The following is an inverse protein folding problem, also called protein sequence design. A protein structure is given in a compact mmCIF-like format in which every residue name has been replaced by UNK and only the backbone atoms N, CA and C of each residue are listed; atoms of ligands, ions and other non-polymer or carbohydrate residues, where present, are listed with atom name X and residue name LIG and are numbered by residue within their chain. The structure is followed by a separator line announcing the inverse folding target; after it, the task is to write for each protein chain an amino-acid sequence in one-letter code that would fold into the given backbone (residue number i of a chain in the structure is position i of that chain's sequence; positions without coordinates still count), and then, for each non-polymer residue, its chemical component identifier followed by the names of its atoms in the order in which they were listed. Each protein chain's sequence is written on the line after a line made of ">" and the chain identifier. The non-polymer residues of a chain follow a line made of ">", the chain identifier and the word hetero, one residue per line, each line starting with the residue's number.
data_IF_198542794977
#
_entry.id   IF_198542794977
#
_cell.length_a   1.000
_cell.length_b   1.000
_cell.length_c   1.000
_cell.angle_alpha   90.00
_cell.angle_beta   90.00
_cell.angle_gamma   90.00
#
_symmetry.space_group_name_H-M   'P 1'
#
loop_
_entity.id
_entity.type
_entity.pdbx_description
1 polymer ?
#
# COMPACT_ATOMS: atom_id res chain seq x y z
N UNK A 1 17.53 13.80 -14.85
CA UNK A 1 16.66 12.57 -14.23
C UNK A 1 17.65 11.37 -14.53
N UNK A 2 17.38 10.61 -12.77
CA UNK A 2 18.35 8.79 -13.09
C UNK A 2 16.94 8.33 -12.96
N UNK A 3 16.85 7.18 -14.16
CA UNK A 3 15.71 5.82 -13.91
C UNK A 3 15.77 4.30 -13.99
N UNK A 4 15.50 4.10 -13.28
CA UNK A 4 15.97 2.20 -13.05
C UNK A 4 14.89 1.42 -13.22
N UNK A 5 15.12 0.58 -14.15
CA UNK A 5 13.86 -0.46 -14.09
C UNK A 5 14.32 -1.82 -13.22
N UNK A 6 12.86 -2.27 -13.02
CA UNK A 6 13.33 -3.61 -11.87
C UNK A 6 12.55 -4.49 -12.58
N UNK A 7 12.47 -5.80 -12.27
CA UNK A 7 11.94 -6.94 -12.95
C UNK A 7 12.08 -8.29 -12.79
N UNK A 8 11.07 -8.74 -12.08
CA UNK A 8 11.43 -9.97 -11.54
C UNK A 8 10.08 -10.80 -12.02
N UNK A 9 10.38 -12.65 -12.04
CA UNK A 9 9.31 -13.27 -12.44
C UNK A 9 9.48 -14.78 -11.66
N UNK A 10 10.49 -14.79 -10.57
CA UNK A 10 10.57 -16.12 -10.38
C UNK A 10 10.35 -15.26 -8.67
N UNK A 11 10.02 -16.36 -7.65
CA UNK A 11 10.16 -16.11 -6.17
C UNK A 11 11.65 -15.88 -5.41
N UNK A 12 11.84 -15.17 -4.36
CA UNK A 12 13.01 -15.01 -3.67
C UNK A 12 12.98 -15.56 -2.55
N UNK A 13 14.11 -15.56 -1.45
CA UNK A 13 13.88 -15.62 -0.22
C UNK A 13 13.02 -14.33 0.40
N UNK A 14 12.57 -13.16 -0.46
CA UNK A 14 11.75 -12.06 -0.11
C UNK A 14 10.44 -12.44 0.54
N UNK A 15 9.76 -13.50 -0.52
CA UNK A 15 8.91 -13.94 -1.05
C UNK A 15 8.32 -13.76 -2.83
N UNK A 16 6.93 -13.18 -2.75
CA UNK A 16 6.77 -13.17 -4.29
C UNK A 16 7.56 -12.15 -5.75
N UNK A 17 7.51 -12.10 -6.56
CA UNK A 17 8.15 -11.12 -7.38
C UNK A 17 8.01 -9.72 -6.96
N UNK A 18 6.94 -9.83 -6.25
CA UNK A 18 6.34 -8.21 -6.29
C UNK A 18 6.96 -7.92 -4.91
N UNK A 19 7.06 -8.93 -3.95
CA UNK A 19 7.49 -8.41 -2.74
C UNK A 19 9.25 -8.39 -2.79
N UNK A 20 9.49 -9.17 -3.95
CA UNK A 20 11.38 -8.70 -3.84
C UNK A 20 11.27 -7.00 -4.42
N UNK A 21 10.22 -6.88 -5.36
CA UNK A 21 10.63 -5.63 -5.98
C UNK A 21 10.85 -4.03 -4.59
N UNK A 22 9.75 -4.59 -4.28
CA UNK A 22 9.83 -3.59 -2.61
C UNK A 22 10.82 -4.05 -2.15
N UNK A 23 11.19 -4.87 -1.83
CA UNK A 23 12.24 -5.12 -0.40
C UNK A 23 13.88 -4.35 -1.79
N UNK A 24 14.06 -4.66 -2.77
CA UNK A 24 14.91 -4.45 -3.50
C UNK A 24 14.85 -3.01 -4.12
N UNK A 25 14.15 -1.87 -3.72
CA UNK A 25 13.89 -0.62 -3.58
C UNK A 25 13.99 -0.27 -2.32
N UNK A 26 13.60 -0.80 -1.22
CA UNK A 26 13.87 -0.46 0.24
C UNK A 26 15.29 -0.46 0.50
N UNK A 27 16.29 -1.29 -0.16
CA UNK A 27 17.73 -1.83 -0.06
C UNK A 27 18.73 -0.63 -1.14
N UNK A 28 17.93 -0.27 -2.68
CA UNK A 28 18.52 0.78 -3.26
C UNK A 28 18.65 1.70 -2.18
N UNK A 29 17.63 2.15 -1.01
CA UNK A 29 17.70 3.56 -0.88
C UNK A 29 18.55 3.33 0.00
N UNK A 30 18.61 1.94 1.29
CA UNK A 30 19.85 1.72 2.33
C UNK A 30 21.50 1.79 1.45
N UNK A 31 21.42 1.79 0.09
CA UNK A 31 22.59 2.22 -0.26
C UNK A 31 22.94 3.91 -0.54
N UNK A 32 21.95 4.62 0.03
CA UNK A 32 22.29 6.07 -0.14
C UNK A 32 21.90 6.74 -1.58
N UNK A 33 20.67 5.93 -2.35
CA UNK A 33 20.27 6.48 -3.67
C UNK A 33 18.59 6.92 -3.31
N UNK A 34 18.39 7.84 -2.92
CA UNK A 34 17.29 8.50 -2.71
C UNK A 34 15.90 7.94 -4.15
N UNK A 35 14.97 7.10 -3.36
CA UNK A 35 13.77 7.12 -4.59
C UNK A 35 12.79 8.73 -4.43
N UNK A 36 12.44 8.90 -5.34
CA UNK A 36 11.60 10.08 -5.34
C UNK A 36 10.15 9.83 -5.96
N UNK A 37 10.33 8.81 -7.07
CA UNK A 37 9.04 8.30 -7.55
C UNK A 37 9.49 6.83 -7.69
N UNK A 38 8.43 6.26 -8.07
CA UNK A 38 8.08 4.80 -7.94
C UNK A 38 7.06 4.59 -8.77
N UNK A 39 6.71 3.56 -9.89
CA UNK A 39 5.66 3.42 -11.31
C UNK A 39 4.79 2.08 -10.09
N UNK A 40 3.71 2.49 -10.05
CA UNK A 40 2.89 0.92 -9.91
C UNK A 40 4.03 -0.39 -10.48
N UNK A 41 3.57 -1.83 -9.77
CA UNK A 41 3.91 -2.60 -10.93
C UNK A 41 2.81 -2.46 -11.94
N UNK A 42 3.66 -3.74 -13.09
CA UNK A 42 3.34 -3.78 -14.12
C UNK A 42 3.37 -5.80 -14.26
N UNK A 43 2.32 -6.31 -14.92
CA UNK A 43 2.46 -7.48 -14.75
C UNK A 43 2.46 -7.87 -16.42
N UNK A 44 3.30 -8.15 -16.39
CA UNK A 44 3.77 -8.49 -18.57
C UNK A 44 3.88 -9.97 -18.70
N UNK A 45 3.95 -10.31 -19.88
CA UNK A 45 3.82 -11.72 -20.65
C UNK A 45 5.83 -11.78 -20.94
N UNK A 46 6.56 -12.56 -20.89
CA UNK A 46 7.68 -12.96 -21.56
C UNK A 46 7.75 -12.48 -22.40
N UNK A 47 8.80 -11.90 -23.07
CA UNK A 47 9.38 -11.33 -24.30
C UNK A 47 10.76 -11.87 -24.62
N UNK A 48 11.15 -12.98 -25.67
CA UNK A 48 9.74 -13.36 -26.94
C UNK A 48 8.27 -14.17 -25.73
N UNK A 49 7.61 -14.73 -26.28
CA UNK A 49 7.00 -15.13 -25.53
C UNK A 49 7.42 -16.74 -24.90
N UNK A 50 6.84 -17.38 -24.07
CA UNK A 50 7.72 -18.48 -23.58
C UNK A 50 6.66 -18.56 -22.41
N UNK A 51 6.73 -19.95 -22.02
CA UNK A 51 5.90 -20.39 -20.81
C UNK A 51 6.47 -20.43 -19.34
N UNK A 52 6.83 -19.34 -19.49
CA UNK A 52 8.01 -18.47 -17.94
C UNK A 52 6.79 -17.65 -17.34
N UNK A 53 6.62 -17.67 -16.27
CA UNK A 53 5.99 -17.12 -15.61
C UNK A 53 5.97 -15.40 -15.45
N UNK A 54 4.92 -14.55 -15.68
CA UNK A 54 4.70 -13.52 -15.97
C UNK A 54 5.59 -12.09 -15.27
N UNK A 55 6.22 -11.27 -15.66
CA UNK A 55 7.15 -10.87 -14.89
C UNK A 55 6.50 -9.39 -14.20
N UNK A 56 6.78 -9.04 -13.22
CA UNK A 56 6.65 -8.17 -12.56
C UNK A 56 7.19 -7.16 -12.85
N UNK A 57 6.88 -5.50 -13.43
CA UNK A 57 7.72 -4.90 -13.73
C UNK A 57 7.54 -3.22 -12.79
N UNK A 58 8.38 -2.69 -12.84
CA UNK A 58 8.43 -1.48 -12.21
C UNK A 58 9.58 -0.16 -12.22
N UNK A 59 9.25 0.50 -12.43
CA UNK A 59 9.90 1.97 -12.77
C UNK A 59 10.36 2.58 -11.54
N UNK A 60 11.82 2.85 -11.22
CA UNK A 60 11.98 3.94 -10.66
C UNK A 60 12.58 5.26 -10.50
N UNK A 61 12.32 6.84 -10.20
CA UNK A 61 13.21 8.03 -10.31
C UNK A 61 13.76 7.55 -8.83
N UNK A 62 15.15 8.18 -9.33
CA UNK A 62 16.02 8.27 -8.13
C UNK A 62 16.94 9.66 -8.25
N UNK A 63 17.37 9.83 -7.20
CA UNK A 63 18.76 10.80 -6.90
C UNK A 63 19.43 10.31 -6.43
N UNK A 64 20.83 10.84 -6.66
CA UNK A 64 22.22 9.94 -6.44
C UNK A 64 23.33 11.00 -6.30
N UNK A 65 24.45 10.65 -5.94
CA UNK A 65 25.74 11.11 -6.23
C UNK A 65 26.95 10.59 -6.86
N UNK A 66 26.46 9.30 -7.11
CA UNK A 66 27.11 8.52 -7.45
C UNK A 66 27.04 8.31 -9.21
N UNK A 67 28.14 8.12 -9.80
CA UNK A 67 28.41 8.44 -11.13
C UNK A 67 28.07 7.11 -11.69
N UNK A 68 27.60 7.00 -13.29
CA UNK A 68 27.36 5.95 -13.98
C UNK A 68 27.26 4.51 -13.63
N UNK A 69 29.03 4.26 -14.00
CA UNK A 69 29.25 3.04 -13.38
C UNK A 69 29.18 2.46 -11.62
N UNK A 70 29.27 3.52 -10.67
CA UNK A 70 29.37 3.24 -9.20
C UNK A 70 27.85 2.51 -9.38
N UNK A 71 26.84 3.89 -9.74
CA UNK A 71 25.57 3.37 -9.56
C UNK A 71 25.06 1.90 -10.80
N UNK A 72 25.98 1.45 -11.34
CA UNK A 72 25.76 0.22 -12.18
C UNK A 72 26.27 -1.09 -11.40
N UNK A 73 27.58 -1.26 -10.38
CA UNK A 73 28.44 -1.95 -9.59
C UNK A 73 27.06 -1.87 -8.18
N UNK A 74 26.49 -1.15 -7.79
CA UNK A 74 25.46 -1.09 -6.71
C UNK A 74 24.39 -1.99 -7.31
N UNK A 75 24.00 -1.65 -8.00
CA UNK A 75 22.66 -2.33 -8.62
C UNK A 75 23.16 -3.87 -8.74
N UNK A 76 24.22 -4.25 -9.26
CA UNK A 76 24.51 -5.47 -9.35
C UNK A 76 24.67 -6.32 -7.95
N UNK A 77 25.42 -5.68 -7.27
CA UNK A 77 25.69 -6.02 -6.00
C UNK A 77 24.43 -6.24 -5.31
N UNK A 78 23.35 -5.75 -5.23
CA UNK A 78 22.15 -5.99 -4.80
C UNK A 78 21.44 -6.83 -5.72
N UNK A 79 21.18 -7.12 -6.91
CA UNK A 79 20.93 -8.28 -7.15
C UNK A 79 21.72 -9.31 -7.30
N UNK A 80 23.16 -9.82 -6.74
CA UNK A 80 23.56 -10.99 -6.21
C UNK A 80 23.23 -11.17 -5.22
N UNK A 81 22.61 -9.99 -4.25
CA UNK A 81 22.21 -10.41 -2.48
C UNK A 81 20.75 -10.72 -2.66
N UNK A 82 20.21 -10.43 -3.69
CA UNK A 82 18.51 -10.82 -4.24
C UNK A 82 18.65 -12.47 -4.50
N UNK A 83 20.06 -12.99 -4.99
CA UNK A 83 20.02 -14.69 -5.40
C UNK A 83 20.06 -14.56 -6.71
N UNK A 84 20.47 -13.42 -7.89
CA UNK A 84 20.43 -13.52 -8.94
C UNK A 84 21.46 -14.39 -9.64
N UNK A 85 21.51 -15.24 -10.36
CA UNK A 85 21.85 -16.08 -11.04
C UNK A 85 21.79 -16.07 -12.49
N UNK A 86 22.72 -15.23 -13.08
CA UNK A 86 22.87 -15.57 -14.71
C UNK A 86 23.40 -16.33 -15.13
N UNK A 87 22.06 -16.40 -16.00
CA UNK A 87 22.08 -18.10 -16.87
C UNK A 87 22.09 -17.62 -18.30
N UNK A 88 21.18 -18.11 -18.92
CA UNK A 88 21.31 -17.91 -20.19
C UNK A 88 20.59 -16.17 -20.67
N UNK A 89 20.20 -15.71 -22.28
CA UNK A 89 19.78 -14.78 -22.17
C UNK A 89 18.26 -14.94 -22.48
N UNK A 90 17.69 -13.93 -21.66
CA UNK A 90 16.18 -13.70 -20.89
C UNK A 90 15.55 -15.20 -20.58
N UNK A 91 16.68 -15.46 -19.78
CA UNK A 91 16.06 -16.97 -18.49
C UNK A 91 14.84 -16.20 -17.72
N UNK A 92 14.24 -16.85 -16.71
CA UNK A 92 13.71 -16.42 -15.80
C UNK A 92 14.63 -16.10 -14.29
N UNK A 93 14.25 -14.84 -14.08
CA UNK A 93 14.59 -14.10 -12.73
C UNK A 93 14.06 -14.07 -11.18
N UNK A 94 15.19 -13.93 -10.80
CA UNK A 94 14.42 -13.20 -9.29
C UNK A 94 14.56 -11.81 -9.38
N UNK A 95 15.48 -11.26 -9.64
CA UNK A 95 15.55 -9.71 -9.77
C UNK A 95 16.35 -9.23 -11.29
N UNK A 96 16.26 -8.15 -11.35
CA UNK A 96 16.59 -7.40 -12.74
C UNK A 96 16.45 -6.09 -12.20
N UNK A 97 17.97 -5.55 -12.34
CA UNK A 97 18.08 -3.77 -11.98
C UNK A 97 18.55 -3.41 -13.22
N UNK A 98 18.25 -2.50 -14.27
CA UNK A 98 18.50 -2.01 -15.47
C UNK A 98 18.70 -0.14 -15.11
N UNK A 99 19.44 0.64 -15.18
CA UNK A 99 19.93 1.88 -15.24
C UNK A 99 18.96 2.54 -16.83
N UNK A 100 17.81 2.51 -17.05
CA UNK A 100 17.18 3.36 -18.39
C UNK A 100 17.57 4.81 -18.87
N UNK A 101 18.04 5.39 -17.91
CA UNK A 101 18.54 6.83 -18.22
C UNK A 101 19.03 7.68 -17.26
N UNK A 102 20.71 8.58 -17.22
CA UNK A 102 21.17 8.77 -16.56
C UNK A 102 21.22 10.43 -16.58
N UNK A 103 20.55 11.28 -16.56
CA UNK A 103 20.43 12.88 -17.04
C UNK A 103 20.14 12.65 -18.68
N UNK A 104 20.73 13.17 -19.17
CA UNK A 104 20.92 13.51 -20.29
C UNK A 104 22.45 12.65 -20.99
N UNK A 105 22.62 11.87 -20.10
CA UNK A 105 23.88 11.46 -20.58
C UNK A 105 23.77 10.10 -21.88
N UNK A 106 24.67 10.53 -22.82
CA UNK A 106 24.93 9.90 -24.02
C UNK A 106 26.15 9.01 -23.62
N UNK A 107 25.86 7.47 -23.43
CA UNK A 107 26.82 6.37 -23.30
C UNK A 107 26.87 5.55 -23.67
N UNK A 108 28.22 4.87 -24.36
CA UNK A 108 28.44 4.20 -25.23
C UNK A 108 29.85 3.20 -24.63
N UNK A 109 29.75 2.55 -24.01
CA UNK A 109 30.97 1.77 -22.76
C UNK A 109 30.64 0.37 -23.21
N UNK A 110 31.87 -1.14 -23.02
CA UNK A 110 31.55 -2.38 -22.97
C UNK A 110 30.14 -2.65 -21.92
N UNK A 111 30.24 -1.78 -20.88
CA UNK A 111 29.72 -2.57 -19.83
C UNK A 111 28.51 -1.51 -19.57
N UNK A 112 28.07 -0.59 -20.30
CA UNK A 112 27.10 -0.20 -19.63
C UNK A 112 26.59 1.12 -21.36
N UNK A 113 25.24 1.51 -21.86
CA UNK A 113 25.23 2.05 -22.78
C UNK A 113 23.89 2.49 -22.44
N UNK A 114 23.78 4.11 -22.24
CA UNK A 114 22.94 5.10 -21.47
C UNK A 114 22.30 5.65 -22.73
N UNK A 115 20.75 6.05 -23.28
CA UNK A 115 19.78 5.68 -22.34
C UNK A 115 19.92 4.12 -22.96
N UNK A 116 19.25 3.52 -22.15
CA UNK A 116 19.31 1.90 -22.26
C UNK A 116 18.63 1.56 -23.13
N UNK A 117 19.45 0.61 -24.76
CA UNK A 117 19.44 0.74 -25.71
C UNK A 117 17.36 0.46 -26.63
N UNK A 118 17.14 -0.76 -25.84
CA UNK A 118 15.91 -1.23 -26.41
C UNK A 118 14.91 -0.62 -25.25
N UNK A 119 14.84 0.26 -24.62
CA UNK A 119 13.75 1.10 -23.81
C UNK A 119 12.56 1.58 -24.23
N UNK A 120 12.66 2.07 -25.40
CA UNK A 120 11.50 2.26 -26.26
C UNK A 120 10.88 1.33 -26.63
N UNK A 121 11.41 0.08 -26.94
CA UNK A 121 10.71 -1.01 -27.67
C UNK A 121 9.92 -1.85 -26.71
N UNK A 122 9.95 -1.32 -25.48
CA UNK A 122 9.86 -2.40 -24.39
C UNK A 122 8.03 -1.79 -23.77
N UNK A 123 7.42 -2.44 -23.89
CA UNK A 123 5.86 -1.85 -23.20
C UNK A 123 5.97 -2.00 -21.73
N UNK A 124 6.76 -3.21 -21.00
CA UNK A 124 7.09 -3.30 -19.78
C UNK A 124 8.15 -2.34 -18.95
N UNK A 125 8.90 -1.44 -19.98
CA UNK A 125 9.23 -0.15 -19.46
C UNK A 125 8.65 1.00 -19.74
N UNK A 126 8.17 1.08 -20.71
CA UNK A 126 7.30 2.50 -21.23
C UNK A 126 6.44 3.01 -20.44
N UNK A 127 5.47 2.08 -20.37
CA UNK A 127 4.21 1.93 -19.38
C UNK A 127 4.55 2.67 -18.01
N UNK A 128 5.22 1.94 -17.09
CA UNK A 128 5.42 2.57 -16.22
C UNK A 128 6.63 3.22 -15.81
N UNK A 129 7.33 3.97 -17.37
CA UNK A 129 8.38 4.90 -17.18
C UNK A 129 7.17 6.29 -17.34
N UNK A 130 6.42 6.17 -17.65
CA UNK A 130 5.26 6.95 -18.19
C UNK A 130 4.77 7.64 -16.80
N UNK A 131 4.59 6.81 -16.17
CA UNK A 131 4.01 7.37 -14.18
C UNK A 131 4.60 7.72 -13.47
N UNK A 132 6.70 7.98 -13.73
CA UNK A 132 7.27 8.22 -12.96
C UNK A 132 8.08 9.61 -13.86
N UNK A 133 8.14 9.88 -15.27
CA UNK A 133 8.78 10.55 -15.87
C UNK A 133 7.62 11.12 -16.73
N UNK A 134 6.62 11.05 -16.92
CA UNK A 134 5.68 11.67 -18.42
C UNK A 134 6.50 12.78 -19.34
N UNK A 135 6.89 13.58 -18.93
CA UNK A 135 7.34 14.86 -19.47
C UNK A 135 9.25 14.29 -20.03
N UNK A 136 9.42 13.39 -19.63
CA UNK A 136 10.86 12.92 -20.39
C UNK A 136 10.88 12.42 -21.51
N UNK A 137 11.95 13.03 -22.19
CA UNK A 137 12.35 12.42 -23.68
C UNK A 137 13.67 12.32 -23.83
N UNK A 138 13.96 11.24 -24.91
CA UNK A 138 14.66 9.96 -24.73
C UNK A 138 16.05 11.02 -25.54
N UNK A 139 16.81 11.29 -24.84
CA UNK A 139 18.00 12.23 -25.63
C UNK A 139 18.92 11.78 -26.86
N UNK A 140 18.75 10.41 -26.78
CA UNK A 140 19.46 10.12 -28.47
C UNK A 140 18.41 10.22 -29.38
N UNK A 141 16.98 9.80 -28.96
CA UNK A 141 15.80 9.96 -30.39
C UNK A 141 14.78 11.08 -29.98
N UNK A 142 15.25 11.80 -29.14
CA UNK A 142 14.45 13.29 -29.28
C UNK A 142 12.44 12.83 -28.73
N UNK A 143 12.37 11.85 -28.64
CA UNK A 143 10.77 10.90 -28.33
C UNK A 143 10.62 11.56 -27.34
N UNK A 144 9.15 12.07 -26.92
CA UNK A 144 8.99 11.53 -25.59
C UNK A 144 7.94 10.35 -25.31
N UNK A 145 7.62 9.90 -23.76
CA UNK A 145 7.30 8.79 -23.46
C UNK A 145 5.90 8.16 -24.07
N UNK A 146 4.76 9.25 -24.23
CA UNK A 146 4.25 8.80 -25.25
C UNK A 146 4.37 8.28 -26.57
N UNK A 147 5.47 8.95 -27.29
CA UNK A 147 5.38 8.82 -28.56
C UNK A 147 6.02 7.32 -28.56
N UNK A 148 7.12 7.22 -28.19
CA UNK A 148 7.49 5.58 -27.95
C UNK A 148 6.94 4.82 -27.25
N UNK A 149 5.71 4.94 -26.62
CA UNK A 149 4.27 3.93 -26.56
C UNK A 149 3.15 4.10 -27.50
N UNK A 150 3.04 5.19 -28.56
CA UNK A 150 2.21 4.37 -29.78
C UNK A 150 2.90 3.91 -30.49
N UNK A 151 4.89 4.06 -30.92
CA UNK A 151 5.36 2.97 -31.70
C UNK A 151 6.22 1.68 -31.26
N UNK A 152 5.39 1.59 -30.04
CA UNK A 152 5.87 -0.24 -29.83
C UNK A 152 5.00 -1.31 -30.91
N UNK A 153 6.10 -2.16 -30.80
CA UNK A 153 6.01 -3.25 -31.43
C UNK A 153 4.79 -4.13 -31.17
N UNK A 154 3.58 -4.51 -31.75
CA UNK A 154 2.10 -5.16 -31.57
C UNK A 154 2.56 -6.59 -30.82
N UNK A 155 1.54 -7.05 -30.16
CA UNK A 155 1.74 -8.16 -29.25
C UNK A 155 2.39 -8.68 -28.20
N UNK A 156 2.69 -6.82 -27.25
CA UNK A 156 3.47 -7.06 -25.95
C UNK A 156 2.02 -7.06 -25.04
N UNK A 157 1.62 -7.77 -24.17
CA UNK A 157 0.71 -7.86 -23.07
C UNK A 157 1.12 -7.37 -21.86
N UNK A 158 0.77 -6.41 -21.43
CA UNK A 158 1.06 -5.60 -20.63
C UNK A 158 -0.37 -5.52 -20.36
N UNK A 159 -0.44 -5.73 -18.51
CA UNK A 159 -1.29 -5.78 -17.73
C UNK A 159 -1.07 -4.36 -16.26
N UNK A 160 -1.44 -3.35 -16.20
CA UNK A 160 -1.25 -2.61 -15.38
C UNK A 160 -1.61 -2.99 -13.82
N UNK A 161 -0.62 -4.22 -13.16
CA UNK A 161 -1.72 -4.71 -12.22
C UNK A 161 -1.69 -3.69 -10.73
N UNK A 162 -2.38 -2.99 -11.03
CA UNK A 162 -3.36 -2.47 -9.93
C UNK A 162 -3.47 -4.04 -9.03
N UNK A 163 -3.06 -4.71 -7.84
CA UNK A 163 -3.84 -5.12 -6.82
C UNK A 163 -3.37 -4.60 -5.78
N UNK A 164 -4.76 -4.17 -4.98
CA UNK A 164 -4.90 -3.40 -3.52
C UNK A 164 -4.16 -4.51 -2.78
N UNK A 165 -3.87 -4.02 -1.75
CA UNK A 165 -3.15 -4.64 -0.67
C UNK A 165 -4.62 -5.07 0.28
N UNK A 166 -4.46 -6.20 1.05
CA UNK A 166 -5.94 -6.60 1.45
C UNK A 166 -5.37 -6.39 2.95
N UNK A 167 -6.00 -5.32 3.77
CA UNK A 167 -5.71 -5.37 5.17
C UNK A 167 -6.97 -5.75 5.96
N UNK A 168 -6.65 -7.48 6.65
CA UNK A 168 -7.67 -8.32 7.47
C UNK A 168 -7.97 -7.65 8.72
N UNK A 169 -8.98 -7.48 9.16
CA UNK A 169 -9.50 -7.07 10.35
C UNK A 169 -9.25 -7.89 11.43
N UNK A 170 -8.73 -8.09 12.96
CA UNK A 170 -8.65 -8.43 13.97
C UNK A 170 -8.75 -7.83 15.12
N UNK A 171 -10.34 -8.23 15.61
CA UNK A 171 -10.57 -7.17 16.60
C UNK A 171 -10.50 -8.42 18.03
N UNK A 172 -9.32 -7.70 18.44
CA UNK A 172 -9.33 -8.22 19.86
C UNK A 172 -10.02 -7.91 20.97
N UNK A 173 -11.57 -7.60 20.83
CA UNK A 173 -12.52 -6.99 21.92
C UNK A 173 -13.71 -7.96 22.50
N UNK A 174 -13.83 -7.85 23.74
CA UNK A 174 -14.83 -8.57 24.19
C UNK A 174 -16.03 -9.22 23.23
N UNK A 175 -16.70 -8.23 22.69
CA UNK A 175 -17.82 -7.86 21.74
C UNK A 175 -17.74 -8.63 20.14
N UNK A 176 -16.72 -9.16 20.50
CA UNK A 176 -15.87 -10.06 18.81
C UNK A 176 -16.13 -11.22 18.60
N UNK A 177 -16.36 -11.90 20.10
CA UNK A 177 -16.25 -13.45 20.28
C UNK A 177 -17.80 -13.82 20.90
N UNK A 178 -18.58 -12.62 20.68
CA UNK A 178 -19.28 -13.00 22.22
C UNK A 178 -20.92 -14.35 21.83
N UNK A 179 -20.09 -15.57 21.74
CA UNK A 179 -20.85 -16.84 21.99
C UNK A 179 -20.61 -17.27 23.68
N UNK A 180 -20.52 -16.48 24.88
CA UNK A 180 -20.68 -17.18 25.67
C UNK A 180 -19.69 -17.59 26.98
N UNK A 181 -18.58 -17.07 26.26
CA UNK A 181 -17.31 -17.53 27.21
C UNK A 181 -16.43 -16.58 27.74
N UNK A 182 -16.26 -16.68 28.68
CA UNK A 182 -15.08 -15.87 30.14
C UNK A 182 -14.09 -16.24 29.18
N UNK A 183 -13.49 -15.07 28.68
CA UNK A 183 -11.76 -14.53 28.31
C UNK A 183 -12.17 -14.56 26.84
N UNK A 184 -11.77 -12.91 26.76
CA UNK A 184 -11.27 -12.78 25.61
C UNK A 184 -9.93 -13.36 24.87
N UNK A 185 -10.07 -14.38 24.06
CA UNK A 185 -9.29 -15.44 23.58
C UNK A 185 -8.04 -15.10 22.92
N UNK A 186 -6.78 -14.64 23.18
CA UNK A 186 -5.59 -14.40 22.28
C UNK A 186 -5.82 -15.52 20.93
N UNK A 187 -5.82 -16.48 21.29
CA UNK A 187 -5.97 -17.90 20.48
C UNK A 187 -6.75 -17.89 19.50
N UNK A 188 -8.02 -17.69 20.14
CA UNK A 188 -9.39 -16.85 18.94
C UNK A 188 -8.60 -15.99 17.76
N UNK A 189 -7.97 -14.22 18.28
CA UNK A 189 -7.49 -13.92 17.34
C UNK A 189 -6.23 -14.18 16.81
N UNK A 190 -5.70 -15.24 17.14
CA UNK A 190 -4.51 -15.52 16.23
C UNK A 190 -5.16 -17.29 15.93
N UNK A 191 -5.59 -17.71 15.92
CA UNK A 191 -6.55 -18.71 14.80
C UNK A 191 -7.17 -17.75 13.80
N UNK A 192 -7.93 -16.92 13.99
CA UNK A 192 -8.60 -15.81 13.00
C UNK A 192 -7.49 -15.03 12.08
N UNK A 193 -6.69 -14.47 12.64
CA UNK A 193 -5.03 -13.87 11.89
C UNK A 193 -4.44 -14.38 10.96
N UNK A 194 -4.73 -16.32 11.30
CA UNK A 194 -3.71 -17.41 10.67
C UNK A 194 -5.11 -17.36 9.54
N UNK A 195 -6.11 -17.75 9.79
CA UNK A 195 -6.98 -17.64 8.43
C UNK A 195 -7.08 -16.82 7.69
N UNK A 196 -7.10 -15.33 7.78
CA UNK A 196 -7.02 -14.56 7.02
C UNK A 196 -5.92 -14.22 6.31
N UNK A 197 -4.53 -14.62 6.71
CA UNK A 197 -3.40 -15.20 6.22
C UNK A 197 -3.47 -15.98 4.78
N UNK A 198 -3.70 -17.40 5.41
CA UNK A 198 -4.41 -18.50 4.45
C UNK A 198 -5.61 -18.24 3.35
N UNK A 199 -6.52 -16.82 3.86
CA UNK A 199 -7.50 -16.21 2.58
C UNK A 199 -6.89 -15.23 1.95
N UNK A 200 -5.73 -15.00 1.89
CA UNK A 200 -4.74 -14.21 1.44
C UNK A 200 -4.89 -12.30 1.90
N UNK A 201 -5.02 -12.35 2.82
CA UNK A 201 -4.20 -11.23 4.17
C UNK A 201 -3.19 -10.61 3.40
N UNK A 202 -2.84 -9.94 3.12
CA UNK A 202 -1.28 -8.95 2.80
C UNK A 202 -1.02 -8.37 4.21
N UNK A 203 -1.61 -7.97 5.03
CA UNK A 203 -2.08 -6.93 6.25
C UNK A 203 -2.76 -7.17 7.09
N UNK A 204 -2.62 -7.89 8.41
CA UNK A 204 -3.50 -7.88 9.40
C UNK A 204 -3.26 -6.76 10.50
N UNK A 205 -4.86 -6.13 10.48
CA UNK A 205 -4.85 -4.98 11.12
C UNK A 205 -5.29 -5.41 12.63
N UNK A 206 -4.94 -5.73 14.02
CA UNK A 206 -4.91 -5.81 14.87
C UNK A 206 -5.88 -4.61 15.77
N UNK A 207 -7.12 -4.52 16.30
CA UNK A 207 -7.32 -3.72 17.60
C UNK A 207 -7.64 -4.13 18.85
N UNK A 208 -7.50 -3.24 19.84
CA UNK A 208 -7.64 -4.03 20.76
C UNK A 208 -8.50 -3.05 21.99
N UNK A 209 -9.21 -1.77 21.15
CA UNK A 209 -10.34 -0.95 21.42
C UNK A 209 -11.43 -1.23 20.30
N UNK A 210 -12.77 -0.64 20.65
CA UNK A 210 -13.64 -0.99 19.62
C UNK A 210 -13.76 0.80 19.17
N UNK A 211 -14.02 1.27 18.16
CA UNK A 211 -14.33 2.24 17.65
C UNK A 211 -15.59 3.05 16.88
N UNK A 212 -16.27 1.57 17.64
CA UNK A 212 -17.61 1.85 17.09
C UNK A 212 -18.18 2.74 18.01
N UNK A 213 -19.43 3.69 17.04
CA UNK A 213 -20.15 4.60 18.27
C UNK A 213 -20.93 4.12 19.27
N UNK A 214 -20.31 5.07 20.26
CA UNK A 214 -20.91 4.73 21.65
C UNK A 214 -20.16 3.89 22.38
N UNK A 215 -18.71 3.16 21.85
CA UNK A 215 -18.19 2.25 22.89
C UNK A 215 -17.18 3.01 23.92
N UNK A 216 -17.40 2.09 25.14
CA UNK A 216 -16.65 2.25 26.07
C UNK A 216 -14.98 2.56 25.62
N UNK A 217 -14.48 3.54 25.95
CA UNK A 217 -12.78 3.72 25.95
C UNK A 217 -12.37 2.98 26.76
N UNK A 218 -11.05 2.15 26.52
CA UNK A 218 -10.60 0.90 27.00
C UNK A 218 -8.79 1.80 27.64
N UNK A 219 -8.58 1.46 28.24
CA UNK A 219 -7.11 1.89 28.73
C UNK A 219 -5.88 1.35 28.25
N UNK A 220 -5.51 1.87 27.80
CA UNK A 220 -3.49 1.94 26.96
C UNK A 220 -3.15 0.51 27.61
N UNK A 221 -3.67 -0.08 28.73
CA UNK A 221 -3.11 -0.90 29.63
C UNK A 221 -3.45 -2.36 28.97
N UNK A 222 -5.01 -1.78 28.95
CA UNK A 222 -6.16 -3.41 28.67
C UNK A 222 -5.68 -3.62 27.09
N UNK A 223 -5.66 -2.50 26.52
CA UNK A 223 -5.70 -2.31 24.95
C UNK A 223 -3.77 -3.27 24.60
N UNK A 224 -2.50 -3.24 25.61
CA UNK A 224 -1.70 -3.78 25.34
C UNK A 224 -2.19 -5.91 25.98
N UNK A 225 -2.55 -5.77 26.62
CA UNK A 225 -2.99 -6.85 27.21
C UNK A 225 -3.71 -7.82 26.01
N UNK A 226 -4.65 -6.90 25.35
CA UNK A 226 -5.13 -7.88 24.81
C UNK A 226 -4.01 -7.92 23.05
N UNK A 227 -3.73 -7.21 22.56
CA UNK A 227 -3.26 -7.19 21.29
C UNK A 227 -1.65 -7.95 21.35
N UNK A 228 -0.87 -7.19 22.13
CA UNK A 228 0.56 -7.75 22.62
C UNK A 228 0.73 -9.60 22.02
N UNK A 229 -0.08 -10.45 23.23
CA UNK A 229 0.28 -11.99 22.55
C UNK A 229 -0.30 -12.36 21.23
N UNK A 230 -0.76 -11.56 20.59
CA UNK A 230 -1.58 -11.89 19.14
C UNK A 230 -0.37 -11.30 18.19
N UNK A 231 0.59 -9.90 18.50
CA UNK A 231 1.43 -9.55 17.54
C UNK A 231 2.30 -10.58 17.53
N UNK A 232 2.71 -11.40 18.71
CA UNK A 232 3.91 -11.86 19.30
C UNK A 232 3.98 -13.35 18.60
N UNK A 233 2.74 -13.74 18.28
CA UNK A 233 2.17 -15.09 17.52
C UNK A 233 2.21 -14.96 16.35
N UNK A 234 2.23 -13.43 15.66
CA UNK A 234 1.58 -13.48 13.94
C UNK A 234 2.33 -12.65 13.56
N UNK A 235 3.59 -12.17 13.87
CA UNK A 235 4.59 -11.56 13.36
C UNK A 235 5.10 -12.05 12.19
N UNK A 236 5.54 -13.45 12.58
CA UNK A 236 6.43 -14.35 11.32
C UNK A 236 5.75 -15.09 10.52
N UNK A 237 4.44 -14.29 10.10
CA UNK A 237 2.96 -15.50 9.94
C UNK A 237 3.14 -15.32 8.10
N UNK A 238 3.38 -14.60 7.61
CA UNK A 238 3.90 -14.23 6.33
C UNK A 238 3.26 -12.90 6.01
N UNK A 239 2.27 -12.30 7.17
CA UNK A 239 1.44 -11.01 6.77
C UNK A 239 2.08 -9.46 7.46
N UNK A 240 2.24 -8.11 6.96
CA UNK A 240 2.08 -7.53 7.83
C UNK A 240 1.80 -6.54 9.06
N UNK A 241 2.11 -6.77 10.06
CA UNK A 241 1.38 -6.55 11.06
C UNK A 241 0.88 -4.93 11.32
N UNK A 242 -0.80 -4.52 11.49
CA UNK A 242 -0.57 -3.30 11.76
C UNK A 242 -1.40 -3.35 12.93
N UNK A 243 -1.53 -2.17 13.60
CA UNK A 243 -2.36 -2.36 15.11
C UNK A 243 -2.69 -0.67 15.05
N UNK A 244 -4.26 -0.86 15.31
CA UNK A 244 -5.22 -0.15 15.28
C UNK A 244 -5.28 0.33 16.57
N UNK A 245 -4.83 1.63 16.32
CA UNK A 245 -4.80 2.21 18.27
C UNK A 245 -4.01 3.97 18.05
N UNK A 246 -4.82 4.51 19.20
CA UNK A 246 -4.43 6.10 18.97
C UNK A 246 -3.65 6.25 20.76
N UNK A 247 -3.30 5.20 20.95
CA UNK A 247 -2.51 5.70 22.34
C UNK A 247 -0.95 5.57 22.09
N UNK A 248 -0.34 6.25 22.12
CA UNK A 248 0.88 6.31 22.12
C UNK A 248 2.02 5.30 23.07
N UNK A 249 1.51 4.86 23.72
CA UNK A 249 1.91 3.71 24.88
C UNK A 249 2.09 2.60 24.22
N UNK A 250 0.70 2.44 23.79
CA UNK A 250 0.04 1.10 23.23
C UNK A 250 1.09 1.01 21.35
N UNK A 251 1.31 2.20 20.80
CA UNK A 251 1.96 1.80 19.58
C UNK A 251 3.41 1.88 19.87
N UNK A 252 4.11 2.24 21.07
CA UNK A 252 5.36 2.32 21.27
C UNK A 252 5.68 0.33 21.68
N UNK A 253 4.90 -0.35 22.13
CA UNK A 253 4.73 -0.91 22.82
C UNK A 253 4.26 -2.50 21.58
N UNK A 254 3.78 -2.04 20.61
CA UNK A 254 2.88 -3.19 19.56
C UNK A 254 4.36 -3.15 18.69
N UNK A 255 4.56 -1.47 18.09
CA UNK A 255 6.16 -1.77 17.29
C UNK A 255 7.43 -2.15 18.06
N UNK A 256 7.38 -2.57 19.35
CA UNK A 256 8.73 -3.11 20.13
C UNK A 256 8.25 -4.94 20.02
N UNK A 257 7.24 -5.39 19.87
CA UNK A 257 6.54 -6.44 19.71
C UNK A 257 6.75 -7.20 18.14
N UNK A 258 7.16 -6.42 17.43
CA UNK A 258 7.04 -6.80 16.08
C UNK A 258 6.13 -5.97 14.97
N UNK A 259 5.05 -5.31 15.47
CA UNK A 259 4.48 -3.97 14.39
C UNK A 259 5.19 -3.33 13.20
N UNK A 260 4.27 -3.63 12.09
CA UNK A 260 4.92 -3.01 11.05
C UNK A 260 4.41 -1.26 10.25
N UNK A 261 3.24 -1.76 11.15
CA UNK A 261 2.19 -0.56 10.88
C UNK A 261 1.47 0.22 11.83
N UNK A 262 1.21 1.54 11.80
CA UNK A 262 0.75 1.73 13.04
C UNK A 262 -1.02 2.48 12.41
N UNK A 263 -1.94 2.17 12.54
CA UNK A 263 -3.27 2.74 11.76
C UNK A 263 -3.96 3.32 13.37
N UNK A 264 -4.34 5.05 12.83
CA UNK A 264 -4.88 5.43 13.88
C UNK A 264 -5.83 6.44 13.34
N UNK A 265 -7.00 6.25 14.07
CA UNK A 265 -7.76 7.20 13.45
C UNK A 265 -7.99 8.50 14.08
N UNK A 266 -7.09 9.38 14.79
CA UNK A 266 -6.71 10.28 15.48
C UNK A 266 -5.90 10.80 14.20
N UNK A 267 -5.07 10.73 13.62
CA UNK A 267 -4.18 11.08 12.38
C UNK A 267 -2.97 11.55 13.26
N UNK A 268 -2.28 10.89 14.51
CA UNK A 268 -1.53 10.91 15.25
C UNK A 268 -1.44 12.42 16.00
N UNK A 269 -3.08 12.96 15.80
CA UNK A 269 -3.21 14.04 16.85
C UNK A 269 -4.20 13.99 18.26
N UNK A 270 -3.97 12.50 19.14
CA UNK A 270 -4.84 11.90 19.53
C UNK A 270 -4.00 11.77 21.12
N UNK A 271 -2.87 11.41 21.22
CA UNK A 271 -1.86 11.09 21.84
C UNK A 271 -0.67 12.52 21.29
N UNK A 272 -0.01 13.41 22.27
CA UNK A 272 0.96 14.16 21.80
C UNK A 272 2.48 13.78 21.52
N UNK A 273 2.22 12.78 22.35
CA UNK A 273 3.41 11.49 21.56
C UNK A 273 3.74 10.99 20.78
N UNK A 274 2.38 10.52 20.13
CA UNK A 274 2.36 9.50 18.81
C UNK A 274 3.19 9.73 17.84
N UNK A 275 3.36 10.82 17.30
CA UNK A 275 4.53 11.56 16.50
C UNK A 275 5.77 11.08 16.96
N UNK A 276 6.21 11.67 17.97
CA UNK A 276 7.33 11.16 18.72
C UNK A 276 7.72 9.45 18.20
N UNK A 277 6.93 9.06 19.22
CA UNK A 277 7.04 7.67 19.06
C UNK A 277 7.10 7.10 17.48
N UNK A 278 6.87 7.22 17.09
CA UNK A 278 6.35 6.62 15.13
C UNK A 278 7.45 7.65 14.46
N UNK A 279 8.19 8.34 14.67
CA UNK A 279 9.30 9.05 14.11
C UNK A 279 10.51 8.11 14.27
N UNK A 280 10.77 7.51 15.45
CA UNK A 280 11.92 6.95 15.51
C UNK A 280 11.91 5.38 15.31
N UNK A 281 10.99 4.99 14.75
CA UNK A 281 10.73 3.51 14.04
C UNK A 281 10.88 3.75 12.13
N UNK A 282 10.71 2.09 11.68
CA UNK A 282 10.58 2.79 10.51
C UNK A 282 8.93 2.15 9.96
N UNK A 283 8.37 1.94 11.00
CA UNK A 283 6.90 1.21 11.02
C UNK A 283 5.82 2.53 9.26
N UNK A 284 4.77 1.80 8.74
CA UNK A 284 4.31 2.64 8.05
C UNK A 284 3.10 3.17 9.15
N UNK A 285 2.35 4.44 8.49
CA UNK A 285 1.46 5.03 9.35
C UNK A 285 0.03 5.00 8.38
N UNK A 286 -0.80 4.90 8.95
CA UNK A 286 -2.33 5.36 8.16
C UNK A 286 -2.53 6.52 9.51
N UNK A 287 -3.31 7.58 8.64
CA UNK A 287 -3.94 8.80 9.49
C UNK A 287 -5.11 8.93 8.49
N UNK A 288 -5.76 8.69 9.93
CA UNK A 288 -7.58 8.74 9.24
C UNK A 288 -7.95 10.21 10.03
N UNK A 289 -9.03 10.37 8.77
CA UNK A 289 -10.02 11.70 9.39
C UNK A 289 -11.17 10.96 9.55
N UNK A 290 -11.02 11.72 10.83
CA UNK A 290 -12.53 11.71 11.59
C UNK A 290 -13.44 13.07 12.43
N UNK A 291 -14.45 13.46 11.97
CA UNK A 291 -14.81 14.83 12.50
C UNK A 291 -15.63 14.27 14.47
N UNK A 292 -14.95 15.27 15.11
CA UNK A 292 -15.57 14.53 16.66
C UNK A 292 -14.94 13.99 17.05
N UNK A 293 -14.90 12.82 18.04
CA UNK A 293 -14.22 11.58 18.74
C UNK A 293 -15.78 10.23 18.03
N UNK A 294 -14.92 9.17 18.62
CA UNK A 294 -16.59 7.90 18.36
C UNK A 294 -17.24 8.07 19.30
N UNK A 295 -17.54 8.65 20.38
CA UNK A 295 -18.61 9.03 21.12
C UNK A 295 -19.60 10.17 20.48
N UNK A 296 -18.98 11.11 19.50
CA UNK A 296 -19.91 12.20 19.35
C UNK A 296 -20.02 12.62 17.70
N UNK A 297 -19.06 11.90 16.89
CA UNK A 297 -18.75 11.49 15.73
C UNK A 297 -20.27 11.73 14.70
N UNK A 298 -20.83 11.30 15.10
CA UNK A 298 -22.77 10.79 14.91
C UNK A 298 -23.68 12.02 15.12
N UNK A 299 -23.32 13.17 15.78
CA UNK A 299 -23.67 14.30 16.59
C UNK A 299 -24.00 15.21 15.42
N UNK A 300 -24.76 15.11 14.78
CA UNK A 300 -25.07 15.93 13.45
C UNK A 300 -23.67 16.50 12.67
N UNK A 301 -22.72 15.60 12.25
CA UNK A 301 -21.96 15.64 11.32
C UNK A 301 -21.83 16.65 9.64
N UNK A 302 -21.39 17.82 9.88
CA UNK A 302 -21.85 18.61 8.91
C UNK A 302 -20.13 19.34 8.16
N UNK A 303 -20.49 19.27 6.89
CA UNK A 303 -19.51 19.61 6.03
C UNK A 303 -20.03 20.75 5.00
N UNK A 304 -19.96 21.98 4.66
CA UNK A 304 -20.39 22.65 3.23
C UNK A 304 -19.38 21.87 1.72
N UNK A 305 -17.97 21.25 2.11
CA UNK A 305 -18.17 20.07 0.65
C UNK A 305 -17.23 19.07 1.28
N UNK A 306 -17.63 17.84 1.54
CA UNK A 306 -16.91 16.95 2.35
C UNK A 306 -15.48 16.05 1.82
N UNK A 307 -15.50 16.65 0.37
CA UNK A 307 -14.54 16.14 -0.75
C UNK A 307 -13.38 16.80 -0.13
N UNK A 308 -13.39 18.41 -0.21
CA UNK A 308 -12.69 19.35 0.07
C UNK A 308 -11.86 19.65 1.30
N UNK A 309 -12.87 19.72 2.77
CA UNK A 309 -12.71 19.39 3.74
C UNK A 309 -11.83 17.91 4.06
N UNK A 310 -12.53 17.12 3.81
CA UNK A 310 -11.28 16.13 4.25
C UNK A 310 -9.76 15.63 3.78
N UNK A 311 -9.73 16.35 2.24
CA UNK A 311 -8.53 16.40 1.73
C UNK A 311 -7.66 17.67 2.29
N UNK A 312 -8.36 18.69 2.33
CA UNK A 312 -7.86 19.54 3.48
C UNK A 312 -7.10 19.52 4.66
N UNK A 313 -7.57 18.83 5.49
CA UNK A 313 -7.42 18.18 6.66
C UNK A 313 -6.17 16.89 6.63
N UNK A 314 -6.42 16.35 5.78
CA UNK A 314 -5.43 14.77 5.46
C UNK A 314 -3.90 15.63 4.95
N UNK A 315 -3.97 16.53 3.50
CA UNK A 315 -3.02 17.47 3.54
C UNK A 315 -2.44 18.13 4.60
N UNK A 316 -3.47 18.91 5.57
CA UNK A 316 -2.18 19.38 6.94
C UNK A 316 -1.71 18.49 8.03
N UNK A 317 -2.30 17.44 8.14
CA UNK A 317 -1.95 16.67 8.71
C UNK A 317 -0.72 16.10 8.25
N UNK A 318 -0.82 15.16 6.52
CA UNK A 318 0.58 14.94 6.23
C UNK A 318 1.38 15.97 6.16
N UNK A 319 1.37 17.20 6.24
CA UNK A 319 2.59 18.67 6.11
C UNK A 319 3.16 18.82 7.73
N UNK A 320 2.18 18.53 8.87
CA UNK A 320 2.30 18.06 9.97
C UNK A 320 3.04 17.14 10.18
N UNK A 321 2.86 15.82 9.98
CA UNK A 321 3.96 14.90 10.47
C UNK A 321 5.63 14.98 9.65
N UNK A 322 5.13 15.45 8.34
CA UNK A 322 6.71 15.69 7.47
C UNK A 322 7.67 16.72 8.19
N UNK A 323 6.99 17.66 8.70
CA UNK A 323 7.60 18.79 9.16
C UNK A 323 8.05 18.17 10.88
N UNK A 324 7.45 17.51 11.35
CA UNK A 324 8.31 16.81 12.50
C UNK A 324 9.39 15.81 12.02
N UNK A 325 9.66 15.60 10.94
CA UNK A 325 10.69 14.33 10.52
C UNK A 325 10.60 12.92 10.59
N UNK A 326 8.69 12.79 9.79
CA UNK A 326 8.44 11.77 9.44
C UNK A 326 8.51 11.32 8.13
N UNK A 327 8.72 10.87 7.55
CA UNK A 327 9.32 10.00 6.00
C UNK A 327 8.06 10.00 5.43
N UNK A 328 7.77 10.40 3.90
CA UNK A 328 6.32 10.83 3.54
C UNK A 328 6.26 9.60 3.47
N UNK A 329 7.02 8.89 2.11
CA UNK A 329 6.80 7.24 1.87
C UNK A 329 6.72 6.51 2.71
N UNK A 330 6.55 6.78 4.45
CA UNK A 330 6.24 6.05 5.28
C UNK A 330 4.36 6.17 5.53
N UNK A 331 3.83 7.38 5.05
CA UNK A 331 2.64 7.77 5.11
C UNK A 331 1.70 7.30 4.76
N UNK A 332 0.30 7.30 4.78
CA UNK A 332 -0.87 7.05 4.00
C UNK A 332 -1.92 7.43 4.65
N UNK A 333 -2.95 7.66 4.01
CA UNK A 333 -4.26 8.84 4.34
C UNK A 333 -5.41 7.66 4.28
N UNK A 334 -6.45 7.66 5.41
CA UNK A 334 -7.86 7.02 5.13
C UNK A 334 -8.70 8.20 4.74
N UNK A 335 -9.88 8.23 4.56
CA UNK A 335 -10.64 9.46 3.98
C UNK A 335 -11.75 9.03 5.48
N UNK A 336 -12.01 8.01 5.94
CA UNK A 336 -12.56 7.85 7.44
C UNK A 336 -13.93 7.22 7.16
N UNK A 337 -14.41 6.69 5.66
CA UNK A 337 -15.99 6.37 5.79
C UNK A 337 -16.96 5.82 7.47
N UNK A 338 -17.68 6.65 7.09
CA UNK A 338 -18.59 6.23 8.68
C UNK A 338 -18.12 7.03 10.06
N UNK A 339 -17.10 7.62 10.03
CA UNK A 339 -16.52 8.45 11.17
C UNK A 339 -17.17 10.26 10.78
N UNK A 340 -17.64 10.25 11.87
CA UNK A 340 -18.50 11.60 11.57
C UNK A 340 -18.89 11.99 10.57
N UNK A 341 -20.10 11.51 9.77
CA UNK A 341 -20.26 11.44 8.08
C UNK A 341 -21.55 11.06 7.86
N UNK A 342 -22.51 11.88 7.26
CA UNK A 342 -23.87 11.34 7.10
C UNK A 342 -23.84 9.99 5.90
N UNK A 343 -24.98 9.50 5.39
CA UNK A 343 -24.83 9.02 4.02
C UNK A 343 -24.38 9.26 2.65
N UNK A 344 -24.72 10.26 2.72
CA UNK A 344 -24.34 11.53 1.78
C UNK A 344 -23.01 11.60 1.23
N UNK A 345 -22.53 12.22 2.72
CA UNK A 345 -21.17 12.65 2.71
C UNK A 345 -19.93 11.26 2.63
N UNK A 346 -20.87 9.87 3.22
CA UNK A 346 -20.17 8.85 2.55
C UNK A 346 -20.27 8.44 1.17
N UNK A 347 -20.95 8.49 0.33
CA UNK A 347 -21.12 8.56 -0.94
C UNK A 347 -20.19 9.39 -1.68
N UNK A 348 -20.53 10.43 -1.36
CA UNK A 348 -19.95 11.58 -2.06
C UNK A 348 -18.30 11.36 -1.94
N UNK A 349 -17.69 10.80 -0.78
CA UNK A 349 -16.63 10.67 -0.69
C UNK A 349 -16.22 9.13 -1.33
N UNK A 350 -17.17 8.37 -1.49
CA UNK A 350 -16.69 7.00 -2.77
C UNK A 350 -16.48 7.50 -3.87
N UNK A 351 -17.30 8.26 -4.39
CA UNK A 351 -17.71 8.63 -5.60
C UNK A 351 -16.38 9.44 -6.33
N UNK A 352 -15.42 10.23 -5.27
CA UNK A 352 -14.87 11.55 -5.63
C UNK A 352 -13.20 10.74 -5.22
N UNK A 353 -13.10 9.26 -4.32
CA UNK A 353 -11.74 8.88 -4.20
C UNK A 353 -9.96 9.40 -4.87
N UNK A 354 -10.86 9.47 -6.21
CA UNK A 354 -9.55 10.23 -7.07
C UNK A 354 -9.13 11.23 -6.55
N UNK A 355 -9.74 12.36 -5.86
CA UNK A 355 -9.31 13.48 -5.18
C UNK A 355 -8.40 13.65 -4.11
N UNK A 356 -7.85 12.24 -4.02
CA UNK A 356 -6.90 12.38 -2.78
C UNK A 356 -5.75 11.95 -3.56
N UNK A 357 -5.51 11.89 -4.44
CA UNK A 357 -4.19 11.19 -5.33
C UNK A 357 -3.06 11.66 -5.64
N UNK A 358 -3.74 13.39 -5.68
CA UNK A 358 -2.29 14.54 -5.57
C UNK A 358 -1.66 14.69 -4.57
N UNK A 359 -2.18 13.79 -3.04
CA UNK A 359 -1.70 13.88 -1.50
C UNK A 359 -0.14 13.14 -1.53
N UNK A 360 0.35 12.77 -3.08
CA UNK A 360 1.65 12.11 -3.05
C UNK A 360 1.63 10.60 -1.92
N UNK A 361 0.54 10.01 -1.03
CA UNK A 361 0.99 9.19 -0.80
C UNK A 361 -0.48 7.92 -0.15
N UNK A 362 0.03 6.47 -0.41
CA UNK A 362 -0.67 5.68 -0.55
C UNK A 362 -1.90 6.02 0.09
N UNK A 363 -3.20 5.35 -0.56
CA UNK A 363 -4.20 5.82 0.37
C UNK A 363 -5.13 4.20 0.94
N UNK A 364 -5.88 3.94 2.10
CA UNK A 364 -6.81 3.46 2.72
C UNK A 364 -8.06 3.53 2.81
N UNK A 365 -8.60 2.41 2.50
CA UNK A 365 -10.05 2.18 2.53
C UNK A 365 -10.48 1.51 3.23
N UNK A 366 -11.39 1.71 4.18
CA UNK A 366 -11.90 1.09 5.29
C UNK A 366 -13.86 1.22 5.74
N UNK A 367 -14.31 0.10 4.56
CA UNK A 367 -15.71 0.24 4.29
C UNK A 367 -16.69 -0.83 4.59
N UNK A 368 -15.94 -1.89 4.77
CA UNK A 368 -16.36 -3.28 5.19
C UNK A 368 -17.41 -3.26 6.12
N UNK A 369 -18.64 -3.63 5.76
CA UNK A 369 -19.39 -3.49 6.86
C UNK A 369 -19.73 -2.88 7.50
N UNK A 370 -19.66 -1.43 7.19
CA UNK A 370 -19.93 -0.65 7.73
C UNK A 370 -21.69 -0.13 7.63
N UNK A 371 -22.23 0.66 8.83
CA UNK A 371 -23.68 1.35 8.59
C UNK A 371 -24.17 1.63 7.42
N UNK A 372 -23.40 2.81 6.76
CA UNK A 372 -23.71 3.41 5.88
C UNK A 372 -24.39 2.62 4.68
N UNK A 373 -24.32 1.38 4.36
CA UNK A 373 -24.04 0.41 3.51
C UNK A 373 -26.10 0.13 3.67
N UNK A 374 -26.08 -0.37 4.97
CA UNK A 374 -27.86 -0.17 4.90
C UNK A 374 -28.61 1.05 4.63
N UNK A 375 -27.87 1.66 5.01
CA UNK A 375 -28.78 3.32 5.32
C UNK A 375 -28.82 3.85 3.50
N UNK A 376 -27.82 3.36 3.05
CA UNK A 376 -27.91 3.52 1.59
C UNK A 376 -28.89 2.78 1.05
N UNK A 377 -29.37 1.45 1.42
CA UNK A 377 -30.08 0.51 1.01
C UNK A 377 -31.21 0.68 1.26
N UNK A 378 -31.81 2.01 2.30
CA UNK A 378 -32.90 1.98 3.54
C UNK A 378 -33.60 0.97 3.64
N UNK A 379 -32.81 -0.70 4.49
CA UNK A 379 -33.14 -1.36 5.06
C UNK A 379 -32.64 -1.67 6.10
N UNK A 380 -33.02 -2.36 7.48
CA UNK A 380 -31.82 -2.71 8.37
C UNK A 380 -31.56 -3.68 8.16
N UNK A 381 -30.06 -3.96 7.43
CA UNK A 381 -29.09 -5.20 7.23
C UNK A 381 -28.32 -4.99 8.48
N UNK A 382 -28.22 -6.26 8.62
CA UNK A 382 -27.01 -6.49 9.79
C UNK A 382 -25.56 -7.14 9.18
N UNK A 383 -24.92 -6.68 10.32
CA UNK A 383 -23.07 -6.26 10.12
C UNK A 383 -23.01 -7.17 8.61
N UNK A 384 -23.46 -8.51 9.29
CA UNK A 384 -22.82 -10.02 8.49
C UNK A 384 -23.43 -9.82 7.02
N UNK A 385 -24.65 -9.39 6.97
CA UNK A 385 -25.07 -9.53 5.52
C UNK A 385 -24.87 -7.84 4.67
N UNK A 386 -23.77 -7.57 4.75
CA UNK A 386 -23.50 -6.23 4.02
C UNK A 386 -22.46 -6.29 3.12
N UNK A 387 -22.06 -7.78 3.11
CA UNK A 387 -21.22 -7.98 2.06
C UNK A 387 -21.09 -7.72 0.55
N UNK A 388 -22.39 -7.63 0.00
CA UNK A 388 -22.22 -7.30 -1.51
C UNK A 388 -21.83 -5.31 -1.41
N UNK A 389 -22.79 -4.59 -0.25
CA UNK A 389 -22.36 -3.44 -0.24
C UNK A 389 -21.18 -3.45 0.07
N UNK A 390 -20.38 -3.96 0.75
CA UNK A 390 -19.04 -3.94 0.91
C UNK A 390 -18.05 -4.06 -0.33
N UNK A 391 -18.50 -5.43 -0.80
CA UNK A 391 -17.67 -5.39 -2.53
C UNK A 391 -18.21 -4.09 -3.36
N UNK A 392 -19.32 -3.38 -3.43
CA UNK A 392 -19.35 -2.23 -4.50
C UNK A 392 -18.46 -1.23 -3.48
N UNK A 393 -18.34 -0.75 -2.46
CA UNK A 393 -17.39 0.20 -1.63
C UNK A 393 -16.05 -0.24 -2.75
N UNK A 394 -15.64 -1.63 -2.37
CA UNK A 394 -14.08 -1.97 -3.07
C UNK A 394 -14.52 -2.14 -4.84
N UNK A 395 -15.28 -1.90 -5.34
CA UNK A 395 -15.21 -1.31 -6.74
C UNK A 395 -14.90 -0.40 -7.47
N UNK A 396 -15.78 1.03 -6.07
CA UNK A 396 -15.09 2.44 -6.61
C UNK A 396 -13.51 2.42 -6.04
N UNK A 397 -13.31 1.61 -4.83
CA UNK A 397 -11.97 1.45 -4.59
C UNK A 397 -11.06 1.09 -5.67
N UNK A 398 -11.56 0.33 -6.17
CA UNK A 398 -10.21 -0.28 -7.54
C UNK A 398 -10.42 0.94 -8.52
N UNK A 399 -11.89 1.38 -8.91
CA UNK A 399 -11.31 2.08 -10.12
C UNK A 399 -10.82 3.77 -9.81
N UNK A 400 -10.66 4.18 -8.18
CA UNK A 400 -9.65 4.91 -8.41
C UNK A 400 -8.50 4.66 -7.80
N UNK A 401 -8.04 3.27 -7.67
CA UNK A 401 -6.65 2.62 -7.50
C UNK A 401 -6.51 2.66 -5.90
N UNK A 402 -7.07 2.75 -5.14
CA UNK A 402 -6.76 2.56 -3.59
C UNK A 402 -5.99 1.41 -3.37
N UNK A 403 -4.72 1.73 -2.55
CA UNK A 403 -3.55 0.98 -2.29
C UNK A 403 -3.91 -0.23 -1.26
N UNK A 404 -4.77 0.24 -0.25
CA UNK A 404 -5.03 -0.55 0.75
C UNK A 404 -6.56 -1.08 1.31
N UNK A 405 -7.08 -1.89 0.99
CA UNK A 405 -8.36 -2.50 1.09
C UNK A 405 -8.76 -3.00 2.83
N UNK A 406 -9.33 -2.15 3.54
CA UNK A 406 -9.18 -2.90 4.86
C UNK A 406 -10.46 -3.19 4.85
N UNK A 407 -10.65 -4.76 5.19
CA UNK A 407 -12.15 -5.55 5.50
C UNK A 407 -12.52 -6.67 6.48
N UNK A 408 -13.58 -7.43 6.64
CA UNK A 408 -13.80 -8.10 7.60
C UNK A 408 -13.82 -9.99 6.50
N UNK A 409 -14.23 -9.49 5.41
CA UNK A 409 -14.32 -10.52 4.18
C UNK A 409 -13.21 -10.72 3.60
N UNK A 410 -11.61 -11.35 3.53
CA UNK A 410 -10.55 -11.14 2.53
C UNK A 410 -10.83 -12.19 1.97
N UNK A 411 -11.06 -13.10 1.76
CA UNK A 411 -11.87 -14.93 0.47
C UNK A 411 -12.36 -14.04 -0.16
N UNK A 412 -13.55 -13.32 0.20
CA UNK A 412 -14.36 -12.67 -1.20
C UNK A 412 -13.92 -11.71 -1.87
N UNK A 413 -13.60 -10.62 -0.70
CA UNK A 413 -12.57 -9.15 -1.55
C UNK A 413 -11.56 -10.06 -2.58
N UNK A 414 -10.94 -10.51 -2.20
CA UNK A 414 -9.79 -11.61 -2.97
C UNK A 414 -10.12 -11.91 -4.27
N UNK A 415 -11.35 -12.70 -4.11
CA UNK A 415 -12.19 -13.09 -5.49
C UNK A 415 -12.53 -11.91 -6.43
N UNK A 416 -13.37 -11.03 -5.41
CA UNK A 416 -13.88 -9.81 -6.26
C UNK A 416 -13.04 -9.06 -6.93
N UNK A 417 -11.68 -8.55 -6.59
CA UNK A 417 -10.07 -8.38 -7.13
C UNK A 417 -9.86 -8.65 -8.18
N UNK A 418 -9.45 -10.22 -7.93
CA UNK A 418 -9.23 -11.41 -9.25
C UNK A 418 -10.50 -11.20 -10.26
N UNK A 419 -11.67 -11.24 -10.29
CA UNK A 419 -12.54 -11.39 -11.44
C UNK A 419 -12.47 -9.44 -11.59
N UNK A 420 -12.89 -8.96 -10.90
CA UNK A 420 -12.65 -6.93 -11.78
C UNK A 420 -11.98 -6.85 -12.21
N UNK A 421 -10.27 -7.02 -11.75
CA UNK A 421 -9.08 -6.72 -12.59
C UNK A 421 -9.18 -7.60 -13.84
N UNK A 422 -10.04 -8.56 -14.28
CA UNK A 422 -10.18 -9.26 -15.81
C UNK A 422 -10.88 -8.39 -16.79
N UNK A 423 -11.86 -8.03 -15.84
CA UNK A 423 -13.50 -7.62 -16.77
C UNK A 423 -13.64 -6.20 -16.77
N UNK A 424 -12.68 -5.52 -16.27
CA UNK A 424 -12.48 -3.74 -16.18
C UNK A 424 -10.99 -3.20 -15.83
#
# INVERSE_FOLDING_TARGET
>A
MILIALGANLPSQFGSPRETLRCAVAEIARHGIQVLYQSPVYLTAPVPISDQPWYHNAVIRVATHYEPHDLLRILQTIENQFGRVRTERNAPRVIDLDILAYHDHIMDTQDLILPHPRLHERAFVTYPLRDVAQDWRHPRLHLSVSEMIDRLPAGQDIQKTYRPLIMGIVNVTPDSFSDGGRYDDPDRAIAHGLQLIAEGADILDIGGESTRPQSAPVTPEDEQQRILPVIAALKDAGALISVDTRHASTMAAALSAGAGMINDITALSGDPRAMEIVKHSDCRICLMHMQGTPQTMQENPHYNDVVKEVRAYLADRLSQCVAHGIAQDRLMVDVGIGFGKSVDHNADLLRHLGAFQDLGVDMLLGASRKRFIADMCERDIPAQDRLAGSLAAVASALQHRVQVLRVHDVAATRQFIDVFSRIC
#
